data_IF_710356830407
#
_entry.id   IF_710356830407
#
_cell.length_a   1.000
_cell.length_b   1.000
_cell.length_c   1.000
_cell.angle_alpha   90.00
_cell.angle_beta   90.00
_cell.angle_gamma   90.00
#
_symmetry.space_group_name_H-M   'P 1'
#
loop_
_entity.id
_entity.type
_entity.pdbx_description
1 polymer ?
#
# COMPACT_ATOMS: atom_id res chain seq x y z
N UNK A 1 3.97 -10.98 -6.45
CA UNK A 1 4.57 -10.86 -7.59
C UNK A 1 6.02 -10.19 -7.08
N UNK A 2 6.99 -10.91 -7.88
CA UNK A 2 8.29 -10.90 -7.46
C UNK A 2 8.82 -10.03 -8.44
N UNK A 3 9.06 -9.35 -9.03
CA UNK A 3 9.68 -8.47 -10.07
C UNK A 3 9.45 -9.01 -11.50
N UNK A 4 9.42 -10.89 -11.39
CA UNK A 4 9.45 -11.43 -13.16
C UNK A 4 10.70 -12.26 -12.49
N UNK A 5 11.32 -12.29 -11.70
CA UNK A 5 12.56 -12.92 -10.97
C UNK A 5 12.18 -14.45 -10.05
N UNK A 6 12.80 -15.70 -9.91
CA UNK A 6 12.46 -16.29 -8.96
C UNK A 6 13.46 -15.99 -7.58
N UNK A 7 12.11 -16.61 -6.63
CA UNK A 7 13.45 -15.90 -5.00
C UNK A 7 14.43 -16.58 -4.92
N UNK A 8 15.45 -16.09 -4.27
CA UNK A 8 16.93 -16.59 -4.32
C UNK A 8 17.31 -16.26 -2.47
N UNK A 9 17.21 -17.42 -1.48
CA UNK A 9 17.14 -17.17 -0.49
C UNK A 9 18.68 -16.06 0.40
N UNK A 10 19.87 -16.26 -0.96
CA UNK A 10 20.99 -15.30 -0.50
C UNK A 10 20.78 -14.10 -0.74
N UNK A 11 19.64 -13.61 -1.35
CA UNK A 11 19.47 -12.07 -1.66
C UNK A 11 18.83 -11.09 -0.08
N UNK A 12 18.98 -9.94 -0.43
CA UNK A 12 17.82 -9.00 0.74
C UNK A 12 16.56 -9.43 0.12
N UNK A 13 15.27 -9.19 0.43
CA UNK A 13 14.10 -9.25 0.52
C UNK A 13 13.49 -7.96 0.56
N UNK A 14 12.69 -7.37 -0.04
CA UNK A 14 11.91 -6.09 0.13
C UNK A 14 10.39 -6.66 -0.20
N UNK A 15 9.30 -6.08 0.84
CA UNK A 15 7.98 -6.32 0.55
C UNK A 15 7.44 -5.05 0.09
N UNK A 16 6.84 -4.44 -1.24
CA UNK A 16 6.22 -3.70 -1.39
C UNK A 16 4.88 -3.81 -1.33
N UNK A 17 4.28 -2.46 -0.55
CA UNK A 17 2.60 -3.15 0.35
C UNK A 17 1.36 -1.73 -0.82
N UNK A 18 0.60 -1.93 -1.31
CA UNK A 18 0.00 -0.79 -1.77
C UNK A 18 -0.98 -0.13 -0.47
N UNK A 19 -1.68 1.26 -1.63
CA UNK A 19 -2.28 1.69 -1.00
C UNK A 19 -3.83 1.21 -1.38
N UNK A 20 -5.03 2.30 -0.39
CA UNK A 20 -6.38 1.82 -0.60
C UNK A 20 -6.60 1.47 -2.03
N UNK A 21 -7.58 0.85 -2.41
CA UNK A 21 -8.04 0.10 -4.22
C UNK A 21 -7.04 -0.05 -4.93
N UNK A 22 -5.91 -0.13 -4.64
CA UNK A 22 -4.48 -1.06 -5.27
C UNK A 22 -4.36 -2.00 -5.09
N UNK A 23 -3.43 -2.16 -6.08
CA UNK A 23 -2.71 -3.71 -6.23
C UNK A 23 -1.47 -3.71 -6.32
N UNK A 24 -0.89 -5.11 -6.32
CA UNK A 24 0.79 -5.11 -6.88
C UNK A 24 1.35 -4.29 -7.99
N UNK A 25 0.34 -3.85 -9.07
CA UNK A 25 1.04 -3.20 -9.89
C UNK A 25 1.04 -2.23 -10.11
N UNK A 26 0.78 -1.75 -9.17
CA UNK A 26 1.33 -0.24 -8.75
C UNK A 26 2.86 -0.47 -8.41
N UNK A 27 3.36 -0.78 -8.23
CA UNK A 27 4.70 -1.55 -8.30
C UNK A 27 5.72 -1.69 -9.16
N UNK A 28 5.01 -2.14 -10.64
CA UNK A 28 5.33 -2.59 -11.44
C UNK A 28 6.66 -2.11 -11.64
N UNK A 29 7.21 -1.15 -12.06
CA UNK A 29 8.51 -0.48 -12.68
C UNK A 29 9.55 -0.43 -10.95
N UNK A 30 9.00 -0.26 -9.95
CA UNK A 30 9.71 -0.66 -8.80
C UNK A 30 10.37 -1.98 -8.12
N UNK A 31 8.92 -2.73 -8.14
CA UNK A 31 9.47 -4.40 -8.42
C UNK A 31 10.31 -5.06 -9.64
N UNK A 32 10.57 -4.80 -10.55
CA UNK A 32 11.08 -4.78 -11.51
C UNK A 32 12.87 -4.14 -11.53
N UNK A 33 13.32 -3.01 -11.14
CA UNK A 33 14.28 -2.85 -10.74
C UNK A 33 14.68 -3.94 -10.13
N UNK A 34 13.87 -3.66 -8.70
CA UNK A 34 14.56 -4.40 -7.58
C UNK A 34 15.71 -5.74 -7.87
N UNK A 35 14.58 -6.54 -8.42
CA UNK A 35 14.39 -7.31 -9.05
C UNK A 35 15.60 -7.74 -10.15
N UNK A 36 15.79 -6.71 -10.80
CA UNK A 36 17.20 -7.07 -11.60
C UNK A 36 18.38 -6.17 -11.00
N UNK A 37 18.32 -5.84 -9.85
CA UNK A 37 18.99 -5.10 -9.04
C UNK A 37 18.97 -5.96 -7.53
N UNK A 38 19.44 -7.06 -7.52
CA UNK A 38 20.34 -7.76 -6.67
C UNK A 38 18.87 -8.01 -5.56
N UNK A 39 17.67 -7.79 -5.85
CA UNK A 39 16.74 -8.37 -4.31
C UNK A 39 15.72 -8.88 -4.42
N UNK A 40 15.14 -9.91 -3.58
CA UNK A 40 13.72 -10.69 -3.81
C UNK A 40 12.99 -9.48 -3.27
N UNK A 41 11.88 -9.91 -4.31
CA UNK A 41 10.57 -9.00 -4.66
C UNK A 41 9.39 -9.40 -4.07
N UNK A 42 9.07 -8.83 -3.30
CA UNK A 42 7.40 -9.46 -2.76
C UNK A 42 6.56 -8.19 -2.73
N UNK A 43 6.20 -8.15 -3.97
CA UNK A 43 4.97 -6.81 -4.00
C UNK A 43 3.77 -7.48 -3.87
N UNK A 44 2.64 -7.33 -3.14
CA UNK A 44 1.90 -7.84 -2.50
C UNK A 44 0.08 -7.51 -2.89
N UNK A 45 -0.47 -8.30 -3.08
CA UNK A 45 -1.74 -8.32 -3.10
C UNK A 45 -2.17 -8.13 -1.60
N UNK A 46 -3.25 -7.80 -1.19
CA UNK A 46 -3.49 -7.69 0.44
C UNK A 46 -4.48 -8.40 0.30
N UNK A 47 -5.16 -9.35 1.44
CA UNK A 47 -6.10 -10.25 1.43
C UNK A 47 -7.39 -9.32 0.50
N UNK A 48 -8.04 -10.37 0.00
CA UNK A 48 -9.36 -9.85 -0.54
C UNK A 48 -9.16 -8.92 -1.66
N UNK A 49 -7.81 -8.53 -2.35
CA UNK A 49 -7.47 -7.94 -3.31
C UNK A 49 -7.04 -8.60 -4.64
N UNK A 50 -7.62 -8.02 -5.87
CA UNK A 50 -7.01 -8.74 -6.97
C UNK A 50 -7.10 -10.01 -6.75
N UNK A 51 -5.22 -10.58 -6.86
CA UNK A 51 -5.46 -11.75 -7.29
C UNK A 51 -5.72 -13.11 -5.62
N UNK A 52 -5.51 -12.06 -4.59
CA UNK A 52 -5.29 -12.53 -3.06
C UNK A 52 -6.24 -12.96 -2.76
N UNK A 53 -6.76 -14.61 -2.40
CA UNK A 53 -8.08 -14.41 -1.26
C UNK A 53 -7.79 -14.53 0.03
N UNK A 54 -8.75 -14.53 0.53
CA UNK A 54 -8.81 -14.52 2.11
C UNK A 54 -10.06 -13.05 2.28
N UNK A 55 -10.28 -12.59 3.29
CA UNK A 55 -11.00 -11.67 4.30
C UNK A 55 -10.18 -10.36 4.15
N UNK A 56 -10.68 -9.86 3.64
CA UNK A 56 -9.94 -8.43 2.90
C UNK A 56 -9.75 -7.44 4.44
N UNK A 57 -8.81 -6.94 4.83
CA UNK A 57 -8.70 -6.40 6.36
C UNK A 57 -9.48 -5.20 6.81
N UNK A 58 -9.60 -5.41 8.25
CA UNK A 58 -10.79 -4.30 8.51
C UNK A 58 -9.84 -3.25 9.15
N UNK A 59 -8.35 -3.36 9.55
CA UNK A 59 -7.60 -2.55 10.33
C UNK A 59 -6.18 -2.65 9.24
N UNK A 60 -5.36 -1.60 10.13
CA UNK A 60 -3.99 -1.71 9.83
C UNK A 60 -3.37 -2.74 10.32
N UNK A 61 -3.52 -2.74 11.65
CA UNK A 61 -3.12 -4.18 12.16
C UNK A 61 -3.63 -5.64 11.48
N UNK A 62 -4.56 -5.90 11.18
CA UNK A 62 -4.78 -6.97 10.59
C UNK A 62 -4.18 -7.02 9.47
N UNK A 63 -3.97 -5.81 8.57
CA UNK A 63 -3.14 -6.25 6.92
C UNK A 63 -1.66 -6.13 7.75
N UNK A 64 -1.14 -6.00 8.62
CA UNK A 64 0.48 -5.63 9.33
C UNK A 64 0.39 -7.44 9.57
N UNK A 65 -0.59 -7.80 10.69
CA UNK A 65 -0.65 -9.23 11.01
C UNK A 65 -0.19 -9.96 9.29
N UNK A 66 -1.39 -10.05 8.21
CA UNK A 66 -1.10 -10.81 7.31
C UNK A 66 1.01 -10.37 6.34
N UNK A 67 0.89 -9.30 6.60
CA UNK A 67 2.88 -9.01 6.21
C UNK A 67 3.62 -9.85 6.94
N UNK A 68 3.70 -9.96 8.24
CA UNK A 68 4.52 -11.02 9.69
C UNK A 68 4.10 -12.19 8.54
N UNK A 69 2.74 -12.85 8.84
CA UNK A 69 2.60 -14.22 8.46
C UNK A 69 3.44 -14.83 6.84
N UNK A 70 2.95 -13.86 6.03
CA UNK A 70 3.68 -13.68 4.86
C UNK A 70 4.84 -14.25 4.71
N UNK A 71 5.80 -12.95 5.63
CA UNK A 71 7.33 -13.43 5.66
C UNK A 71 7.49 -14.60 6.40
N UNK A 72 7.06 -15.32 7.34
CA UNK A 72 6.98 -16.04 8.39
C UNK A 72 7.12 -17.41 6.79
N UNK A 73 5.62 -17.22 6.17
CA UNK A 73 5.54 -18.71 5.43
C UNK A 73 6.52 -18.79 4.41
N UNK A 74 6.66 -17.87 3.53
CA UNK A 74 8.00 -17.84 3.12
C UNK A 74 9.79 -18.04 3.24
N UNK A 75 9.40 -17.91 4.23
CA UNK A 75 10.61 -18.58 5.24
C UNK A 75 11.64 -17.12 5.13
N UNK A 76 11.13 -15.79 4.77
CA UNK A 76 12.48 -14.48 4.84
C UNK A 76 12.57 -14.40 6.26
N UNK A 77 13.56 -14.23 7.10
CA UNK A 77 14.35 -13.93 8.25
C UNK A 77 14.39 -12.28 8.56
N UNK A 78 14.47 -11.26 6.81
CA UNK A 78 14.65 -10.15 7.24
C UNK A 78 14.58 -9.81 6.01
N UNK A 79 13.58 -8.80 6.07
CA UNK A 79 13.00 -7.34 5.00
C UNK A 79 12.84 -6.11 5.40
N UNK A 80 13.06 -5.55 3.95
CA UNK A 80 12.66 -4.00 4.19
C UNK A 80 11.25 -4.07 3.43
N UNK A 81 10.93 -3.22 4.22
CA UNK A 81 9.27 -2.82 4.11
C UNK A 81 8.75 -1.55 3.04
N UNK A 82 8.46 -1.17 2.31
CA UNK A 82 8.08 -0.12 1.63
C UNK A 82 6.67 0.07 1.19
N UNK A 83 5.99 0.88 2.04
CA UNK A 83 4.01 0.94 1.63
C UNK A 83 3.76 2.26 1.03
N UNK A 84 2.94 2.69 0.33
CA UNK A 84 2.27 3.89 -0.41
C UNK A 84 1.05 3.65 0.73
N UNK A 85 1.05 5.39 0.86
CA UNK A 85 -0.56 5.26 1.56
C UNK A 85 -0.83 4.99 2.73
N UNK A 86 -2.23 4.00 2.97
CA UNK A 86 -2.66 3.19 3.78
C UNK A 86 -1.55 1.93 3.85
N UNK A 87 -0.69 1.45 2.53
CA UNK A 87 0.41 0.82 2.51
C UNK A 87 1.32 1.16 3.62
N UNK A 88 2.02 2.25 3.81
CA UNK A 88 2.78 2.90 4.27
C UNK A 88 2.48 2.87 6.23
N UNK A 89 1.30 3.14 6.33
CA UNK A 89 0.87 2.61 7.60
C UNK A 89 0.99 1.11 8.24
N UNK A 90 0.15 0.17 6.93
CA UNK A 90 0.70 -1.31 7.28
C UNK A 90 2.04 -1.83 7.39
N UNK A 91 2.88 -0.77 6.64
CA UNK A 91 4.31 -1.54 6.50
C UNK A 91 5.08 -0.33 7.96
N UNK A 92 4.64 0.43 8.63
CA UNK A 92 5.30 0.40 9.54
C UNK A 92 4.69 0.04 11.02
N UNK A 93 3.49 -0.63 10.79
CA UNK A 93 2.45 -1.02 12.18
C UNK A 93 3.62 -3.17 11.73
N UNK A 94 3.59 -3.12 10.50
CA UNK A 94 4.66 -4.48 10.66
C UNK A 94 6.27 -4.19 10.69
N UNK A 95 6.78 -3.06 10.40
CA UNK A 95 7.99 -3.16 11.06
C UNK A 95 8.21 -3.22 12.75
N UNK A 96 7.38 -2.65 13.20
CA UNK A 96 7.09 -2.50 14.48
C UNK A 96 6.89 -3.32 15.04
N UNK A 97 6.09 -4.72 14.36
CA UNK A 97 5.75 -5.62 15.54
C UNK A 97 7.29 -6.90 14.70
N UNK A 98 8.03 -6.57 13.73
CA UNK A 98 8.78 -7.47 12.89
C UNK A 98 10.57 -7.07 14.04
N UNK A 99 10.87 -5.94 14.64
CA UNK A 99 11.69 -6.01 15.32
C UNK A 99 12.94 -5.29 14.81
N UNK A 100 13.86 -6.15 15.18
CA UNK A 100 15.00 -6.74 14.32
C UNK A 100 15.07 -7.41 13.09
N UNK A 101 14.10 -7.62 12.66
CA UNK A 101 14.17 -8.23 11.05
C UNK A 101 13.40 -7.57 9.89
N UNK A 102 13.27 -6.18 10.51
CA UNK A 102 12.66 -5.63 10.20
C UNK A 102 13.99 -4.63 9.23
N UNK A 103 14.28 -4.59 8.24
CA UNK A 103 15.77 -3.64 7.97
C UNK A 103 15.83 -2.51 7.45
N UNK A 104 14.59 -2.00 7.14
CA UNK A 104 14.41 -0.62 6.72
C UNK A 104 12.68 -0.42 6.38
N UNK A 105 12.62 0.59 6.67
CA UNK A 105 10.95 0.94 6.29
C UNK A 105 11.19 2.23 5.38
N UNK A 106 10.58 1.91 4.50
CA UNK A 106 9.84 3.36 3.51
C UNK A 106 8.41 3.99 3.16
N UNK A 107 8.17 5.06 3.88
CA UNK A 107 6.70 5.50 3.67
C UNK A 107 6.75 6.45 2.58
N UNK A 108 5.97 6.31 1.80
CA UNK A 108 5.26 6.58 -0.06
C UNK A 108 4.15 7.53 0.81
N UNK A 109 4.00 8.60 0.54
CA UNK A 109 2.79 9.40 0.39
C UNK A 109 1.57 9.15 2.04
N UNK A 110 2.36 9.17 3.03
CA UNK A 110 2.40 8.90 4.45
C UNK A 110 1.88 10.33 5.40
N UNK A 111 0.84 9.94 5.66
CA UNK A 111 0.22 10.71 7.17
C UNK A 111 -0.35 10.00 7.92
N UNK A 112 -0.09 10.67 9.30
CA UNK A 112 -0.26 10.23 10.55
C UNK A 112 -0.68 11.95 11.20
N UNK A 113 -2.14 11.95 11.97
CA UNK A 113 -3.05 10.64 11.45
C UNK A 113 -3.71 10.79 10.04
N UNK A 114 -3.78 9.33 9.45
CA UNK A 114 -4.45 9.65 8.23
C UNK A 114 -6.03 9.67 8.26
N UNK A 115 -6.43 11.30 8.55
CA UNK A 115 -8.08 11.22 8.56
C UNK A 115 -8.53 11.68 6.95
N UNK A 116 -9.98 10.93 6.75
CA UNK A 116 -10.52 10.50 5.52
C UNK A 116 -11.85 11.29 5.67
N UNK A 117 -11.78 12.56 5.13
CA UNK A 117 -13.06 13.08 4.87
C UNK A 117 -14.82 12.88 5.18
N UNK A 118 -15.61 12.78 6.06
CA UNK A 118 -16.55 12.25 5.80
C UNK A 118 -17.46 12.56 4.66
N UNK A 119 -17.17 13.27 3.71
CA UNK A 119 -17.50 13.26 2.40
C UNK A 119 -16.83 12.18 1.42
N UNK A 120 -15.97 12.12 1.62
CA UNK A 120 -15.30 10.97 0.79
C UNK A 120 -15.63 9.62 1.46
N UNK A 121 -15.66 9.35 2.50
CA UNK A 121 -15.96 7.74 3.59
C UNK A 121 -17.65 7.64 3.02
N UNK A 122 -18.69 8.73 2.83
CA UNK A 122 -19.90 8.92 2.90
C UNK A 122 -19.83 8.37 1.12
N UNK A 123 -18.72 8.97 0.14
CA UNK A 123 -18.77 8.94 -1.11
C UNK A 123 -18.44 7.16 -1.88
N UNK A 124 -17.58 6.52 -1.17
CA UNK A 124 -16.61 5.69 -0.72
C UNK A 124 -18.07 4.47 -0.65
N UNK A 125 -18.55 4.76 0.52
CA UNK A 125 -19.74 4.07 0.44
C UNK A 125 -21.09 3.87 -0.33
N UNK A 126 -21.41 4.49 -0.63
CA UNK A 126 -22.87 5.20 -1.88
C UNK A 126 -22.87 5.03 -3.29
N UNK A 127 -21.43 5.64 -3.55
CA UNK A 127 -21.27 6.21 -4.46
C UNK A 127 -19.85 5.90 -5.10
N UNK A 128 -19.15 4.58 -5.09
CA UNK A 128 -17.87 4.38 -4.58
C UNK A 128 -17.00 4.58 -6.25
N UNK A 129 -17.60 5.00 -7.56
CA UNK A 129 -17.15 5.69 -8.37
C UNK A 129 -16.86 6.95 -8.51
N UNK A 130 -18.00 7.74 -7.39
CA UNK A 130 -17.50 9.04 -7.55
C UNK A 130 -16.20 9.14 -6.77
N UNK A 131 -16.04 8.29 -6.09
CA UNK A 131 -15.17 8.45 -4.62
C UNK A 131 -14.21 7.69 -4.92
N UNK A 132 -14.01 7.36 -6.41
CA UNK A 132 -12.57 6.85 -6.86
C UNK A 132 -12.38 7.61 -7.71
N UNK A 133 -13.09 8.48 -8.69
CA UNK A 133 -12.37 9.75 -9.51
C UNK A 133 -11.97 10.77 -8.46
N UNK A 134 -12.49 11.00 -7.37
CA UNK A 134 -12.26 12.38 -6.30
C UNK A 134 -10.88 11.48 -5.97
N UNK A 135 -10.40 10.46 -5.16
CA UNK A 135 -9.35 10.09 -5.09
C UNK A 135 -8.42 10.28 -6.76
N UNK A 136 -8.70 9.93 -7.31
CA UNK A 136 -7.78 9.86 -8.66
C UNK A 136 -7.22 11.64 -8.79
N UNK A 137 -8.79 12.39 -8.79
CA UNK A 137 -7.87 13.72 -9.05
C UNK A 137 -7.44 14.84 -8.06
N UNK A 138 -7.33 14.15 -6.60
CA UNK A 138 -6.57 14.82 -5.73
C UNK A 138 -4.87 14.31 -5.76
N UNK A 139 -5.15 13.01 -6.06
CA UNK A 139 -3.85 12.47 -6.02
C UNK A 139 -2.60 13.06 -7.40
N UNK A 140 -3.02 13.95 -8.17
CA UNK A 140 -2.57 14.54 -9.03
C UNK A 140 -2.24 16.08 -8.67
N UNK A 141 -1.17 16.49 -9.27
CA UNK A 141 -0.66 17.98 -8.75
C UNK A 141 -1.32 18.88 -10.21
N UNK A 142 -2.54 19.83 -9.55
CA UNK A 142 -2.58 21.08 -10.32
C UNK A 142 -1.75 22.27 -10.68
N UNK A 143 -0.27 21.97 -10.46
CA UNK A 143 0.28 22.78 -10.98
C UNK A 143 1.32 22.71 -11.75
N UNK A 144 1.40 20.99 -12.08
CA UNK A 144 2.32 20.84 -12.87
C UNK A 144 1.50 19.32 -13.11
N UNK A 145 0.32 19.56 -13.90
CA UNK A 145 -0.45 18.54 -14.71
C UNK A 145 0.25 17.91 -15.50
N UNK A 146 1.17 16.59 -15.94
CA UNK A 146 1.68 15.91 -16.64
C UNK A 146 1.32 16.20 -17.92
N UNK A 147 1.32 17.22 -18.85
CA UNK A 147 1.07 17.47 -19.94
C UNK A 147 0.88 16.05 -21.42
N UNK A 148 0.10 15.92 -21.98
CA UNK A 148 -0.22 14.53 -22.74
C UNK A 148 -0.37 13.63 -21.72
N UNK A 149 0.69 13.02 -20.47
CA UNK A 149 0.73 12.16 -19.56
C UNK A 149 -0.51 11.79 -18.85
N UNK A 150 -0.90 13.37 -18.06
CA UNK A 150 -2.07 13.52 -17.14
C UNK A 150 -3.62 12.45 -17.46
N UNK A 151 -3.82 12.88 -19.07
CA UNK A 151 -4.75 12.30 -18.74
C UNK A 151 -4.70 10.59 -19.11
N UNK A 152 -3.64 9.94 -19.50
CA UNK A 152 -3.14 8.54 -19.08
C UNK A 152 -3.17 8.17 -17.26
N UNK A 153 -2.19 8.98 -16.56
CA UNK A 153 -2.13 8.54 -15.27
C UNK A 153 -3.87 8.63 -14.67
N UNK A 154 -4.63 9.47 -14.98
CA UNK A 154 -5.69 9.49 -14.73
C UNK A 154 -6.42 8.13 -15.20
N UNK A 155 -6.39 8.12 -16.50
CA UNK A 155 -6.95 6.89 -16.95
C UNK A 155 -6.90 5.57 -16.19
N UNK A 156 -5.33 5.65 -16.07
CA UNK A 156 -4.99 4.15 -15.46
C UNK A 156 -5.08 4.10 -14.28
N UNK A 157 -5.10 5.39 -13.11
CA UNK A 157 -5.70 5.44 -12.25
C UNK A 157 -7.27 4.49 -11.81
N UNK A 158 -8.30 5.47 -12.88
CA UNK A 158 -9.43 5.21 -12.58
C UNK A 158 -9.22 3.46 -13.09
N UNK A 159 -9.03 2.99 -14.04
CA UNK A 159 -8.79 1.71 -14.98
C UNK A 159 -8.28 0.55 -13.55
N UNK A 160 -7.30 1.13 -13.07
CA UNK A 160 -6.89 -0.19 -11.57
C UNK A 160 -7.66 0.52 -10.68
N UNK A 161 -8.65 1.13 -10.09
CA UNK A 161 -9.33 1.19 -9.01
C UNK A 161 -10.50 0.46 -9.23
N UNK A 162 -11.27 0.35 -10.49
CA UNK A 162 -12.29 -0.74 -10.63
C UNK A 162 -12.05 -1.79 -11.11
N UNK A 163 -10.73 -2.08 -11.54
CA UNK A 163 -10.41 -3.57 -11.65
C UNK A 163 -10.19 -4.01 -9.90
N UNK A 164 -9.97 -3.23 -9.43
CA UNK A 164 -9.86 -3.77 -7.79
C UNK A 164 -11.00 -3.90 -7.05
N UNK A 165 -11.81 -2.76 -7.10
CA UNK A 165 -13.25 -2.86 -6.66
C UNK A 165 -13.82 -4.10 -7.62
N UNK A 166 -14.13 -4.05 -8.30
CA UNK A 166 -14.90 -5.97 -8.91
C UNK A 166 -14.06 -6.68 -8.39
N UNK A 167 -13.29 -7.00 -7.88
CA UNK A 167 -12.40 -8.27 -7.62
C UNK A 167 -12.99 -8.81 -6.48
N UNK A 168 -13.30 -7.65 -5.62
CA UNK A 168 -14.28 -8.58 -4.91
C UNK A 168 -15.56 -8.10 -4.32
N UNK A 169 -16.76 -8.58 -4.85
CA UNK A 169 -18.14 -9.15 -5.05
C UNK A 169 -18.79 -9.09 -3.16
N UNK A 170 -18.38 -8.85 -2.47
CA UNK A 170 -18.77 -9.13 -1.51
C UNK A 170 -18.58 -8.22 -0.45
N UNK A 171 -17.21 -7.73 -0.48
CA UNK A 171 -16.85 -6.43 0.42
C UNK A 171 -15.95 -5.08 -0.71
N UNK A 172 -16.71 -3.68 -0.22
CA UNK A 172 -16.36 -2.48 -0.89
C UNK A 172 -15.08 -2.10 -0.19
N UNK A 173 -14.13 -2.53 -1.11
CA UNK A 173 -12.70 -2.57 -0.80
C UNK A 173 -12.14 -0.85 -0.58
N UNK A 174 -12.86 -0.10 -1.31
CA UNK A 174 -12.61 1.42 -0.83
C UNK A 174 -12.98 1.97 0.39
N UNK A 175 -13.72 1.67 0.74
CA UNK A 175 -14.71 2.21 2.01
C UNK A 175 -13.89 1.54 3.09
N UNK A 176 -13.96 0.06 3.08
CA UNK A 176 -12.94 -0.68 3.95
C UNK A 176 -11.72 0.11 4.60
N UNK A 177 -10.88 0.45 3.11
CA UNK A 177 -9.15 0.76 3.35
C UNK A 177 -9.41 1.84 3.99
N UNK A 178 -10.61 3.25 3.21
CA UNK A 178 -10.27 4.35 4.28
C UNK A 178 -11.16 4.35 5.42
N UNK A 179 -11.61 3.66 6.30
CA UNK A 179 -12.34 3.40 7.56
C UNK A 179 -11.41 2.85 7.65
N UNK A 180 -10.32 1.66 7.62
CA UNK A 180 -9.02 1.34 8.17
C UNK A 180 -7.75 2.28 8.28
N UNK A 181 -8.34 3.62 7.20
CA UNK A 181 -6.93 4.40 7.68
C UNK A 181 -7.61 5.34 8.66
N UNK A 182 -8.84 6.14 8.33
CA UNK A 182 -9.35 7.18 9.57
C UNK A 182 -9.26 6.39 10.90
N UNK A 183 -9.30 5.13 11.25
CA UNK A 183 -9.61 4.69 12.65
C UNK A 183 -8.33 4.25 12.92
N UNK A 184 -7.43 4.52 12.39
CA UNK A 184 -6.42 3.61 12.61
C UNK A 184 -5.09 4.86 14.13
N UNK A 185 -5.25 4.50 15.02
CA UNK A 185 -4.82 4.95 16.04
C UNK A 185 -3.43 4.83 16.98
N UNK A 186 -2.96 3.77 16.50
CA UNK A 186 -1.48 3.22 16.81
C UNK A 186 -0.37 3.70 16.80
N UNK A 187 -0.41 4.89 15.54
CA UNK A 187 1.28 5.11 14.67
C UNK A 187 1.70 5.47 15.95
N UNK A 188 1.82 6.31 16.47
CA UNK A 188 2.73 6.93 17.57
C UNK A 188 3.40 5.47 18.15
N UNK A 189 2.78 5.11 18.64
CA UNK A 189 3.36 3.58 19.57
C UNK A 189 4.14 2.66 18.74
N UNK A 190 3.53 2.37 17.63
CA UNK A 190 4.44 1.64 16.48
C UNK A 190 5.66 2.10 15.86
N UNK A 191 5.46 3.43 15.69
CA UNK A 191 6.63 4.54 15.32
C UNK A 191 7.96 4.38 16.26
N UNK A 192 7.66 4.84 17.34
CA UNK A 192 8.33 4.99 18.59
C UNK A 192 8.74 3.19 18.89
N UNK A 193 8.04 1.96 18.18
CA UNK A 193 8.53 0.74 17.98
C UNK A 193 9.72 -0.05 16.92
N UNK A 194 9.34 0.94 16.06
CA UNK A 194 10.51 0.50 14.79
C UNK A 194 12.15 0.82 15.18
N UNK A 195 12.58 -0.34 15.00
CA UNK A 195 14.03 -0.25 15.02
C UNK A 195 14.86 0.11 13.98
N UNK A 196 14.28 0.17 12.93
CA UNK A 196 15.43 0.65 11.78
C UNK A 196 15.04 1.53 11.26
N UNK A 197 16.51 1.67 9.98
CA UNK A 197 16.32 3.38 9.49
C UNK A 197 14.95 3.06 8.82
N UNK A 198 14.59 4.82 8.78
CA UNK A 198 12.82 5.31 8.24
C UNK A 198 13.27 6.49 7.33
N UNK A 199 12.81 5.74 5.76
CA UNK A 199 12.94 6.67 4.77
C UNK A 199 11.54 7.20 4.77
N UNK A 200 10.82 8.54 4.79
CA UNK A 200 9.85 9.30 4.18
C UNK A 200 10.01 9.83 2.71
N UNK A 201 9.16 9.48 2.08
CA UNK A 201 8.54 10.14 0.39
C UNK A 201 7.58 10.58 0.13
N UNK A 202 7.82 11.94 0.30
CA UNK A 202 6.31 12.63 0.42
C UNK A 202 6.18 13.87 -0.03
N UNK A 203 5.10 14.11 -1.25
CA UNK A 203 4.86 15.30 -2.19
C UNK A 203 4.71 16.77 -1.25
N UNK A 204 5.55 17.20 -1.59
CA UNK A 204 5.47 19.06 -0.96
C UNK A 204 4.16 19.56 -1.05
N UNK A 205 2.95 19.11 -1.91
CA UNK A 205 1.75 19.86 -2.10
C UNK A 205 0.54 18.61 -2.07
N UNK A 206 1.14 17.28 -1.63
CA UNK A 206 0.37 16.38 -1.57
C UNK A 206 -1.08 16.11 -0.36
N UNK A 207 -2.20 15.99 -0.65
CA UNK A 207 -3.35 16.72 0.38
C UNK A 207 -3.60 15.57 1.27
#
# INVERSE_FOLDING_TARGET
YTGGKAFDAAKPTVVLIHGVLNDHSVWALQSRYLANHGWNVLAVDLPGHARSRGEAPASVEQAADFIVALLDTVGVPRAALVGHSWGSLIAMEAAARLGERATHLVMVGSAYPMKVSPALLDSALNTPEKALKMVTVFSCSTLAPPSGAGSWVFGAGMALGRRVLRSNAQVNLLHRGFTACDSYAGGEQAMAAVQCPVLFVLGEKDQ
#
